data_IF_103207422831
#
_entry.id   IF_103207422831
#
_cell.length_a   1.000
_cell.length_b   1.000
_cell.length_c   1.000
_cell.angle_alpha   90.00
_cell.angle_beta   90.00
_cell.angle_gamma   90.00
#
_symmetry.space_group_name_H-M   'P 1'
#
loop_
_entity.id
_entity.type
_entity.pdbx_description
1 polymer ?
#
# COMPACT_ATOMS: atom_id res chain seq x y z
N UNK A 1 -18.74 5.17 3.18
CA UNK A 1 -18.44 6.61 4.20
C UNK A 1 -16.66 6.57 4.53
N UNK A 2 -16.38 7.15 4.29
CA UNK A 2 -14.92 7.35 4.83
C UNK A 2 -14.27 7.17 6.30
N UNK A 3 -15.51 7.45 7.45
CA UNK A 3 -15.80 7.13 8.61
C UNK A 3 -15.98 6.03 9.10
N UNK A 4 -16.53 5.48 8.36
CA UNK A 4 -16.81 3.34 8.78
C UNK A 4 -15.51 2.78 8.02
N UNK A 5 -14.92 3.41 6.70
CA UNK A 5 -14.15 2.75 6.34
C UNK A 5 -12.63 3.12 7.47
N UNK A 6 -12.26 4.07 7.93
CA UNK A 6 -11.81 4.04 9.12
C UNK A 6 -11.37 3.52 10.30
N UNK A 7 -13.22 3.23 10.98
CA UNK A 7 -13.41 2.38 12.18
C UNK A 7 -13.19 1.23 11.92
N UNK A 8 -13.49 0.63 10.55
CA UNK A 8 -13.30 -0.96 9.94
C UNK A 8 -11.92 -1.17 10.22
N UNK A 9 -11.15 -0.29 9.47
CA UNK A 9 -9.82 -0.58 9.29
C UNK A 9 -8.95 -0.44 10.57
N UNK A 10 -9.64 0.38 11.56
CA UNK A 10 -8.95 -0.30 13.04
C UNK A 10 -9.02 -0.66 13.74
N UNK A 11 -10.28 -1.35 14.01
CA UNK A 11 -10.60 -1.89 14.52
C UNK A 11 -10.53 -3.14 14.39
N UNK A 12 -10.64 -3.96 12.90
CA UNK A 12 -10.34 -5.23 12.35
C UNK A 12 -9.43 -5.96 11.86
N UNK A 13 -8.58 -5.04 11.74
CA UNK A 13 -7.54 -5.28 11.10
C UNK A 13 -5.68 -5.07 11.84
N UNK A 14 -4.71 -6.10 11.61
CA UNK A 14 -3.83 -5.57 12.64
C UNK A 14 -2.45 -4.88 11.81
N UNK A 15 -2.99 -4.10 10.42
CA UNK A 15 -2.16 -3.38 9.74
C UNK A 15 -2.84 -2.85 8.47
N UNK A 16 -3.26 -1.75 7.80
CA UNK A 16 -3.55 -0.99 6.84
C UNK A 16 -2.74 -0.51 5.92
N UNK A 17 -3.05 -0.88 4.63
CA UNK A 17 -2.34 0.50 3.28
C UNK A 17 -3.95 1.16 2.78
N UNK A 18 -3.71 2.79 2.99
CA UNK A 18 -5.18 3.69 2.55
C UNK A 18 -4.00 4.08 1.31
N UNK A 19 -4.89 4.50 0.58
CA UNK A 19 -4.29 5.38 -0.74
C UNK A 19 -5.70 6.43 -0.71
N UNK A 20 -5.12 7.81 -0.54
CA UNK A 20 -5.88 8.84 -0.88
C UNK A 20 -5.36 9.65 -1.78
N UNK A 21 -6.13 10.94 -1.73
CA UNK A 21 -5.71 12.07 -2.65
C UNK A 21 -5.17 13.06 -2.01
N UNK A 22 -4.41 13.93 -2.54
CA UNK A 22 -4.20 15.04 -1.47
C UNK A 22 -5.20 15.90 -1.21
N UNK A 23 -6.49 16.47 -2.25
CA UNK A 23 -7.24 17.32 -1.47
C UNK A 23 -8.21 16.06 -0.40
N UNK A 24 -8.23 14.99 -0.32
CA UNK A 24 -8.62 14.46 0.51
C UNK A 24 -8.13 13.78 1.98
N UNK A 25 -7.11 14.43 1.97
CA UNK A 25 -5.60 13.86 3.19
C UNK A 25 -6.02 14.48 4.29
N UNK A 26 -6.57 15.63 4.65
CA UNK A 26 -6.79 16.26 5.79
C UNK A 26 -8.06 15.53 6.37
N UNK A 27 -9.16 15.19 5.41
CA UNK A 27 -10.51 14.75 5.97
C UNK A 27 -9.67 12.96 6.51
N UNK A 28 -9.26 12.20 5.62
CA UNK A 28 -8.68 11.16 6.25
C UNK A 28 -7.58 11.70 7.23
N UNK A 29 -6.69 12.20 7.78
CA UNK A 29 -6.27 12.60 9.13
C UNK A 29 -7.10 12.76 10.29
N UNK A 30 -8.42 13.64 10.35
CA UNK A 30 -8.83 14.08 11.22
C UNK A 30 -9.99 12.90 11.17
N UNK A 31 -10.31 11.48 10.73
CA UNK A 31 -11.34 10.75 10.60
C UNK A 31 -9.94 9.36 11.35
N UNK A 32 -8.64 9.50 11.48
CA UNK A 32 -8.06 8.54 11.90
C UNK A 32 -7.46 9.82 13.23
N UNK A 33 -7.30 10.76 13.76
CA UNK A 33 -7.05 11.34 14.99
C UNK A 33 -8.60 10.56 15.53
N UNK A 34 -9.93 11.05 15.16
CA UNK A 34 -11.04 10.89 15.82
C UNK A 34 -10.94 9.01 16.56
N UNK A 35 -10.37 8.34 15.60
CA UNK A 35 -10.38 6.67 16.28
C UNK A 35 -8.83 6.67 17.10
N UNK A 36 -8.19 7.93 17.78
CA UNK A 36 -7.35 7.82 18.39
C UNK A 36 -5.97 7.73 18.24
N UNK A 37 -6.01 7.50 16.62
CA UNK A 37 -4.96 7.38 15.39
C UNK A 37 -3.94 8.62 16.12
N UNK A 38 -2.50 8.72 15.75
CA UNK A 38 -1.21 9.88 15.67
C UNK A 38 -0.28 9.65 14.51
N UNK A 39 -0.25 10.50 13.44
CA UNK A 39 0.83 10.65 12.82
C UNK A 39 2.08 10.23 13.22
N UNK A 40 3.11 9.67 12.56
CA UNK A 40 4.55 9.32 12.45
C UNK A 40 4.30 7.98 14.51
N UNK A 41 3.55 8.00 15.01
CA UNK A 41 3.44 6.81 16.26
C UNK A 41 2.87 6.00 15.94
N UNK A 42 1.39 5.41 15.59
CA UNK A 42 0.38 4.83 15.21
C UNK A 42 0.22 4.75 13.57
N UNK A 43 0.56 5.37 12.85
CA UNK A 43 1.03 5.38 11.08
C UNK A 43 2.12 6.44 10.52
N UNK A 44 2.20 6.16 9.36
CA UNK A 44 3.23 6.56 8.66
C UNK A 44 2.55 7.18 7.22
N UNK A 45 2.63 8.43 6.87
CA UNK A 45 2.56 9.28 5.63
C UNK A 45 3.50 8.84 4.67
N UNK A 46 2.81 7.76 3.64
CA UNK A 46 4.09 7.43 2.61
C UNK A 46 3.97 8.43 1.63
N UNK A 47 4.44 8.66 0.14
CA UNK A 47 4.20 9.32 -0.44
C UNK A 47 4.59 8.37 -1.91
N UNK A 48 3.60 7.64 -2.95
CA UNK A 48 3.54 7.65 -4.29
C UNK A 48 3.85 8.92 -5.09
N UNK A 49 5.19 8.82 -5.50
CA UNK A 49 5.33 10.02 -6.67
C UNK A 49 5.26 9.38 -8.16
N UNK A 50 4.52 9.87 -8.90
CA UNK A 50 3.98 9.37 -10.24
C UNK A 50 5.28 10.71 -11.52
N UNK A 51 6.41 9.91 -11.92
CA UNK A 51 7.06 10.65 -12.51
C UNK A 51 6.67 11.13 -13.89
N UNK A 52 5.99 10.09 -14.18
CA UNK A 52 4.85 11.07 -15.40
C UNK A 52 3.40 10.94 -14.91
N UNK A 53 2.98 11.76 -14.75
CA UNK A 53 0.98 12.32 -14.46
C UNK A 53 0.46 12.22 -15.78
N UNK A 54 -0.70 11.90 -15.79
CA UNK A 54 -1.71 12.60 -16.76
C UNK A 54 -2.36 13.95 -16.45
N UNK A 55 -1.73 15.07 -17.56
CA UNK A 55 -2.23 16.00 -17.49
C UNK A 55 -3.94 16.22 -17.52
N UNK A 56 -4.60 16.88 -16.75
CA UNK A 56 -5.78 17.11 -16.96
C UNK A 56 -5.71 18.60 -17.45
N UNK A 57 -7.09 18.65 -18.41
CA UNK A 57 -7.30 19.88 -19.34
C UNK A 57 -8.08 20.79 -17.48
N UNK A 58 -7.67 21.98 -17.85
CA UNK A 58 -7.65 23.00 -16.87
C UNK A 58 -6.93 22.79 -15.34
N UNK A 59 -6.37 22.06 -14.97
CA UNK A 59 -5.50 21.68 -13.70
C UNK A 59 -4.13 22.30 -14.19
N UNK A 60 -3.74 23.43 -13.18
CA UNK A 60 -2.92 24.14 -13.77
C UNK A 60 -1.26 23.74 -12.86
N UNK A 61 -2.12 22.38 -11.93
CA UNK A 61 -0.79 21.96 -11.23
C UNK A 61 -0.61 20.26 -11.44
N UNK A 62 -0.53 19.47 -11.87
CA UNK A 62 -0.62 18.20 -11.98
C UNK A 62 -0.55 17.60 -10.67
N UNK A 63 -1.58 16.92 -9.96
CA UNK A 63 -1.46 15.67 -9.56
C UNK A 63 -0.12 14.59 -9.96
N UNK A 64 0.69 14.65 -9.03
CA UNK A 64 2.15 14.13 -9.66
C UNK A 64 2.15 12.89 -8.57
N UNK A 65 1.80 13.00 -7.35
CA UNK A 65 2.11 12.32 -5.87
C UNK A 65 0.54 11.75 -5.51
N UNK A 66 0.80 10.77 -4.88
CA UNK A 66 -0.48 10.20 -3.85
C UNK A 66 -0.45 9.85 -2.64
N UNK A 67 -0.58 10.60 -1.22
CA UNK A 67 -0.64 10.10 -0.17
C UNK A 67 -0.85 8.94 -0.28
N UNK A 68 -0.33 7.90 0.82
CA UNK A 68 -0.35 6.74 1.11
C UNK A 68 -0.30 6.47 2.78
N UNK A 69 -1.26 6.06 3.68
CA UNK A 69 -1.68 6.20 5.15
C UNK A 69 -1.13 4.40 5.34
N UNK A 70 0.19 4.31 6.27
CA UNK A 70 0.58 2.77 6.56
C UNK A 70 0.42 2.41 7.51
N UNK A 71 -0.69 2.11 8.41
CA UNK A 71 -0.61 1.05 9.76
C UNK A 71 0.05 -0.22 9.75
N UNK A 72 1.47 -0.14 10.47
CA UNK A 72 2.13 -1.33 9.95
C UNK A 72 1.56 -2.86 10.68
N UNK A 73 1.68 -3.71 11.08
CA UNK A 73 0.64 -5.18 11.39
C UNK A 73 1.60 -5.08 12.02
N UNK A 74 2.56 -5.17 12.05
CA UNK A 74 3.77 -5.63 12.97
C UNK A 74 5.02 -4.30 13.59
N UNK A 75 5.50 -4.42 14.46
CA UNK A 75 6.84 -3.22 15.12
C UNK A 75 7.79 -3.90 13.94
N UNK A 76 8.84 -2.98 13.23
CA UNK A 76 9.70 -3.32 12.41
C UNK A 76 11.08 -3.88 13.09
N UNK A 77 11.68 -4.94 12.72
CA UNK A 77 13.09 -5.33 13.75
C UNK A 77 13.85 -4.68 13.03
N UNK A 78 14.35 -3.47 13.82
CA UNK A 78 15.67 -2.44 13.34
C UNK A 78 17.22 -3.48 13.85
N UNK A 79 17.53 -4.48 13.62
CA UNK A 79 18.87 -5.23 13.77
C UNK A 79 19.95 -4.74 13.22
N UNK A 80 20.14 -3.83 12.38
CA UNK A 80 21.20 -3.39 11.63
C UNK A 80 21.04 -4.05 10.39
N UNK A 81 21.00 -5.63 10.18
CA UNK A 81 20.74 -6.17 8.51
C UNK A 81 19.54 -5.28 7.65
N UNK A 82 18.59 -4.73 8.04
CA UNK A 82 17.89 -3.96 7.63
C UNK A 82 18.10 -2.91 6.92
N UNK A 83 17.79 -3.07 5.26
CA UNK A 83 17.94 -1.36 5.28
C UNK A 83 16.92 -0.83 5.31
N UNK A 84 17.40 0.42 5.43
CA UNK A 84 16.13 1.27 6.14
C UNK A 84 15.29 1.81 4.45
N UNK A 85 13.96 2.04 4.67
CA UNK A 85 13.04 1.93 3.33
C UNK A 85 12.66 3.25 3.79
N UNK A 86 12.69 4.11 2.42
CA UNK A 86 12.59 5.41 2.50
C UNK A 86 10.78 5.83 2.32
N UNK A 87 9.88 6.77 2.65
CA UNK A 87 8.62 7.16 3.05
C UNK A 87 8.10 7.27 1.84
N UNK A 88 8.99 7.02 0.43
CA UNK A 88 8.61 7.54 -0.93
C UNK A 88 9.49 6.98 -1.89
N UNK A 89 8.31 6.53 -2.69
CA UNK A 89 8.37 5.80 -4.06
C UNK A 89 8.18 6.55 -5.35
N UNK A 90 9.33 6.66 -6.29
CA UNK A 90 9.07 7.19 -7.58
C UNK A 90 8.99 5.88 -8.46
N UNK A 91 7.84 5.89 -9.37
CA UNK A 91 7.33 4.90 -10.22
C UNK A 91 5.56 5.45 -10.72
N UNK A 92 6.26 5.37 -12.22
CA UNK A 92 4.87 5.64 -12.93
C UNK A 92 3.82 5.00 -13.32
N UNK A 93 2.66 5.42 -13.64
CA UNK A 93 1.46 4.75 -13.60
C UNK A 93 0.84 3.52 -14.47
N UNK A 94 0.65 2.97 -14.42
CA UNK A 94 0.20 1.36 -15.23
C UNK A 94 -0.04 2.00 -16.32
N UNK A 95 -0.18 2.21 -17.81
CA UNK A 95 -0.11 2.82 -18.98
C UNK A 95 -1.08 1.55 -19.70
N UNK A 96 -1.42 0.70 -19.08
CA UNK A 96 -2.41 -1.10 -20.07
C UNK A 96 -2.89 0.03 -20.32
N UNK A 97 -4.05 -0.44 -21.74
CA UNK A 97 -5.85 -0.02 -22.08
C UNK A 97 -6.47 -0.90 -21.04
N UNK A 98 -7.15 -0.20 -20.39
CA UNK A 98 -8.39 -0.71 -19.57
C UNK A 98 -7.98 -1.08 -18.16
N UNK A 99 -7.16 -0.81 -17.76
CA UNK A 99 -6.46 -0.75 -16.89
C UNK A 99 -5.92 0.80 -15.94
N UNK A 100 -6.77 1.34 -15.98
CA UNK A 100 -6.54 2.75 -15.58
C UNK A 100 -6.78 2.49 -14.30
N UNK A 101 -5.92 3.39 -14.03
CA UNK A 101 -6.08 3.43 -11.71
C UNK A 101 -5.33 2.25 -11.30
N UNK A 102 -4.76 1.15 -12.21
CA UNK A 102 -4.62 0.08 -11.42
C UNK A 102 -3.32 0.47 -10.70
N UNK A 103 -2.91 0.01 -9.61
CA UNK A 103 -1.39 -0.31 -9.22
C UNK A 103 -0.41 -0.62 -9.59
N UNK A 104 0.67 0.28 -9.83
CA UNK A 104 1.91 -0.91 -10.32
C UNK A 104 2.22 -1.70 -9.27
N UNK A 105 3.00 -2.71 -10.01
CA UNK A 105 3.15 -4.08 -8.77
C UNK A 105 4.75 -3.69 -7.84
N UNK A 106 5.50 -2.76 -8.68
CA UNK A 106 6.61 -1.97 -7.73
C UNK A 106 5.92 -1.15 -6.27
N UNK A 107 4.92 -0.45 -6.40
CA UNK A 107 4.28 0.15 -5.71
C UNK A 107 3.73 -0.82 -4.00
N UNK A 108 2.98 -1.76 -4.80
CA UNK A 108 2.51 -2.34 -4.28
C UNK A 108 3.14 -3.45 -3.20
N UNK A 109 4.19 -4.17 -3.83
CA UNK A 109 5.67 -4.72 -3.21
C UNK A 109 6.34 -3.93 -1.98
N UNK A 110 6.05 -2.35 -2.44
CA UNK A 110 6.96 -1.71 -1.60
C UNK A 110 6.25 -1.57 -0.27
N UNK A 111 4.81 -1.45 -0.17
CA UNK A 111 3.90 -1.12 0.71
C UNK A 111 3.91 -2.47 1.49
N UNK A 112 3.87 -3.60 0.90
CA UNK A 112 3.71 -4.51 1.71
C UNK A 112 4.89 -4.94 2.32
N UNK A 113 5.95 -4.85 2.15
CA UNK A 113 7.44 -4.41 2.50
C UNK A 113 7.02 -3.36 3.97
N UNK A 114 7.02 -2.05 3.70
CA UNK A 114 6.39 -1.41 4.72
C UNK A 114 5.79 -0.96 5.64
N UNK A 115 4.16 -2.01 5.45
CA UNK A 115 3.19 -2.24 6.39
C UNK A 115 3.77 -3.60 7.51
N UNK A 116 4.46 -4.35 7.35
CA UNK A 116 5.28 -5.79 7.56
C UNK A 116 4.92 -6.92 7.46
N UNK A 117 4.24 -7.18 6.58
CA UNK A 117 4.00 -8.25 5.64
C UNK A 117 4.53 -9.63 5.71
N UNK A 118 3.81 -10.66 5.79
CA UNK A 118 5.00 -11.74 5.51
C UNK A 118 4.08 -12.62 4.94
N UNK A 119 4.49 -13.27 4.33
CA UNK A 119 3.58 -14.61 2.87
C UNK A 119 2.73 -15.22 4.13
N UNK A 120 2.53 -15.46 5.01
CA UNK A 120 2.04 -15.99 5.77
C UNK A 120 0.73 -15.13 6.31
N UNK A 121 0.35 -13.85 6.23
CA UNK A 121 -0.73 -13.11 6.20
C UNK A 121 -1.81 -13.11 5.47
N UNK A 122 -2.78 -12.06 5.74
CA UNK A 122 -4.09 -12.36 4.99
C UNK A 122 -4.15 -10.93 4.26
N UNK A 123 -4.43 -11.10 3.10
CA UNK A 123 -4.60 -9.97 2.24
C UNK A 123 -6.01 -9.62 2.06
N UNK A 124 -6.61 -8.45 3.08
CA UNK A 124 -8.35 -8.06 2.33
C UNK A 124 -7.96 -6.73 1.40
N UNK A 125 -8.54 -7.15 -0.05
CA UNK A 125 -8.57 -6.13 -1.29
C UNK A 125 -9.63 -5.23 -0.84
N UNK A 126 -10.39 -4.57 0.01
CA UNK A 126 -11.59 -3.85 -0.02
C UNK A 126 -12.17 -3.02 -1.19
N UNK A 127 -11.30 -2.94 -2.17
CA UNK A 127 -11.43 -2.00 -3.52
C UNK A 127 -11.02 -2.87 -4.36
N UNK A 128 -10.80 -4.20 -4.72
CA UNK A 128 -10.59 -4.99 -6.14
C UNK A 128 -10.20 -4.12 -7.06
N UNK A 129 -11.00 -3.86 -7.53
CA UNK A 129 -11.28 -2.72 -9.21
C UNK A 129 -10.33 -3.96 -10.17
N UNK A 130 -9.68 -3.53 -10.49
CA UNK A 130 -9.08 -4.05 -12.22
C UNK A 130 -7.77 -5.91 -11.38
N UNK A 131 -7.93 -5.59 -9.77
CA UNK A 131 -7.26 -7.09 -9.15
C UNK A 131 -5.78 -6.67 -8.90
N UNK A 132 -5.44 -5.72 -9.61
CA UNK A 132 -4.16 -5.67 -9.61
C UNK A 132 -3.14 -5.83 -8.00
N UNK A 133 -3.65 -5.32 -6.53
CA UNK A 133 -3.66 -5.55 -5.58
C UNK A 133 -3.35 -6.78 -5.33
N UNK A 134 -4.35 -7.67 -5.37
CA UNK A 134 -4.45 -8.87 -5.31
C UNK A 134 -3.66 -9.93 -5.85
N UNK A 135 -3.27 -10.03 -7.73
CA UNK A 135 -2.17 -10.26 -8.09
C UNK A 135 -1.17 -10.19 -7.80
N UNK A 136 -0.39 -8.59 -7.28
CA UNK A 136 0.41 -8.82 -7.02
C UNK A 136 1.19 -9.14 -5.89
N UNK A 137 0.21 -9.00 -4.61
CA UNK A 137 0.12 -9.79 -3.75
C UNK A 137 0.30 -11.54 -3.71
N UNK A 138 0.14 -12.58 -4.76
CA UNK A 138 0.27 -13.62 -4.97
C UNK A 138 1.91 -13.10 -5.42
N UNK A 139 1.86 -12.80 -6.44
CA UNK A 139 3.41 -12.41 -6.87
C UNK A 139 4.37 -12.41 -6.15
N UNK A 140 4.38 -11.75 -4.99
CA UNK A 140 5.05 -11.34 -3.75
C UNK A 140 4.85 -12.50 -2.91
N UNK A 141 4.32 -12.90 -2.99
CA UNK A 141 4.50 -13.94 -1.66
C UNK A 141 5.16 -15.56 -2.71
N UNK A 142 4.46 -15.78 -3.79
CA UNK A 142 5.85 -16.67 -4.73
C UNK A 142 6.80 -16.43 -4.67
N UNK A 143 7.24 -14.73 -4.80
CA UNK A 143 8.36 -14.47 -4.72
C UNK A 143 9.67 -14.66 -3.28
N UNK A 144 8.84 -14.78 -2.31
CA UNK A 144 9.12 -15.00 -1.45
C UNK A 144 9.10 -16.46 -1.04
N UNK A 145 8.71 -17.28 -0.98
CA UNK A 145 8.32 -18.72 -0.53
C UNK A 145 9.03 -19.67 -1.73
N UNK A 146 8.89 -19.04 -3.05
CA UNK A 146 9.04 -20.18 -4.39
C UNK A 146 7.94 -20.59 -4.74
N UNK A 147 8.13 -21.22 -5.96
CA UNK A 147 7.00 -21.85 -6.75
C UNK A 147 6.31 -23.25 -5.56
N UNK A 148 5.10 -22.99 -5.96
CA UNK A 148 4.45 -24.28 -5.17
C UNK A 148 5.08 -25.92 -5.88
N UNK A 149 5.66 -25.93 -6.79
CA UNK A 149 5.58 -27.01 -7.68
C UNK A 149 7.53 -27.87 -6.98
N UNK A 150 8.20 -26.49 -6.54
CA UNK A 150 9.02 -26.73 -5.77
C UNK A 150 9.32 -27.32 -4.21
N UNK A 151 8.42 -27.36 -3.70
CA UNK A 151 7.88 -27.36 -2.06
C UNK A 151 7.63 -29.01 -1.95
N UNK A 152 7.00 -29.30 -3.03
CA UNK A 152 6.42 -30.81 -3.05
C UNK A 152 7.83 -31.94 -3.43
N UNK A 153 8.93 -31.31 -4.04
CA UNK A 153 10.12 -32.77 -4.78
C UNK A 153 10.95 -32.39 -3.13
N UNK A 154 11.14 -31.59 -2.16
CA UNK A 154 11.37 -31.76 -0.97
C UNK A 154 11.37 -32.88 0.26
N UNK A 155 10.18 -33.53 -0.07
CA UNK A 155 9.80 -34.28 0.88
C UNK A 155 9.32 -35.75 0.53
N UNK A 156 10.15 -36.41 -0.26
CA UNK A 156 11.04 -37.66 -1.08
C UNK A 156 11.98 -38.61 -0.42
#
# INVERSE_FOLDING_TARGET
>A
DHGELIETLVNSYDGFILHTSSPALYQILSLCADQGLQPGSDYRIMSWVKPFAAFKANVPVAYAWEPVLVKAARKPKVDGSHQIMRDWLAEPITMKRGLTGAKPRNVCWWLFEVVGATPGDTLDDMFPGSGAVTQAWDDWRISILGEPEQLELQHD
#
